data_IF_820836691084
#
_entry.id   IF_820836691084
#
_cell.length_a   1.000
_cell.length_b   1.000
_cell.length_c   1.000
_cell.angle_alpha   90.00
_cell.angle_beta   90.00
_cell.angle_gamma   90.00
#
_symmetry.space_group_name_H-M   'P 1'
#
loop_
_entity.id
_entity.type
_entity.pdbx_description
1 polymer ?
#
# COMPACT_ATOMS: atom_id res chain seq x y z
N UNK A 1 21.40 3.37 2.12
CA UNK A 1 21.52 2.00 1.52
C UNK A 1 20.15 1.12 1.71
N UNK A 2 20.04 0.00 1.21
CA UNK A 2 18.98 -1.16 1.67
C UNK A 2 19.55 -2.60 1.42
N UNK A 3 19.31 -3.31 2.48
CA UNK A 3 20.03 -4.75 2.04
C UNK A 3 18.54 -5.55 1.33
N UNK A 4 19.24 -5.41 -0.12
CA UNK A 4 18.07 -6.25 -1.00
C UNK A 4 18.57 -7.78 -1.11
N UNK A 5 18.28 -8.59 -1.97
CA UNK A 5 18.57 -9.92 -1.62
C UNK A 5 20.27 -10.38 -2.56
N UNK A 6 19.99 -9.54 -3.07
CA UNK A 6 21.65 -9.32 -3.83
C UNK A 6 22.73 -8.62 -3.39
N UNK A 7 22.19 -8.33 -1.81
CA UNK A 7 23.43 -7.33 -1.33
C UNK A 7 22.74 -5.83 -0.83
N UNK A 8 23.42 -4.84 -0.35
CA UNK A 8 23.50 -3.54 -0.10
C UNK A 8 23.36 -2.93 -1.65
N UNK A 9 22.57 -2.21 -1.64
CA UNK A 9 22.64 -1.03 -2.48
C UNK A 9 21.93 0.12 -2.36
N UNK A 10 22.25 1.35 -3.13
CA UNK A 10 21.88 2.87 -2.75
C UNK A 10 20.21 2.75 -3.33
N UNK A 11 20.15 3.54 -2.61
CA UNK A 11 18.44 3.92 -2.64
C UNK A 11 17.89 5.05 -2.51
N UNK A 12 18.60 5.92 -2.14
CA UNK A 12 18.73 7.76 -1.75
C UNK A 12 19.99 8.01 -2.16
N UNK A 13 20.34 8.76 -2.67
CA UNK A 13 21.41 9.93 -2.32
C UNK A 13 21.42 11.33 -1.97
N UNK A 14 21.71 11.82 -0.82
CA UNK A 14 21.85 13.62 -0.33
C UNK A 14 22.99 13.94 -1.09
N UNK A 15 23.39 14.92 -1.50
CA UNK A 15 24.46 15.50 -1.85
C UNK A 15 24.40 17.15 -1.94
N UNK A 16 25.52 17.99 -0.93
CA UNK A 16 25.99 19.03 -1.44
C UNK A 16 26.19 19.30 -2.62
N UNK A 17 26.12 19.85 -3.83
CA UNK A 17 26.13 19.72 -4.73
C UNK A 17 27.09 21.63 -4.48
N UNK A 18 26.99 22.14 -3.48
CA UNK A 18 27.55 23.49 -3.81
C UNK A 18 26.59 24.83 -4.82
N UNK A 19 27.40 25.89 -4.89
CA UNK A 19 27.20 26.61 -5.94
C UNK A 19 27.37 26.48 -7.69
N UNK A 20 28.19 24.66 -7.65
CA UNK A 20 28.85 24.15 -9.12
C UNK A 20 27.74 24.76 -10.22
N UNK A 21 26.48 23.59 -10.00
CA UNK A 21 25.44 23.42 -11.14
C UNK A 21 25.12 24.74 -11.19
N UNK A 22 24.90 25.56 -10.53
CA UNK A 22 23.93 26.83 -10.66
C UNK A 22 25.05 27.79 -11.41
N UNK A 23 25.80 27.94 -11.38
CA UNK A 23 27.38 28.41 -11.58
C UNK A 23 27.38 28.11 -13.09
N UNK A 24 27.56 26.91 -13.51
CA UNK A 24 27.45 26.15 -14.65
C UNK A 24 26.17 26.82 -15.69
N UNK A 25 25.12 26.72 -14.94
CA UNK A 25 23.76 26.76 -15.59
C UNK A 25 23.84 28.66 -15.77
N UNK A 26 24.20 29.63 -14.94
CA UNK A 26 24.32 30.75 -15.73
C UNK A 26 25.48 30.90 -16.38
N UNK A 27 26.87 30.22 -16.59
CA UNK A 27 27.45 30.89 -17.37
C UNK A 27 27.15 30.48 -18.77
N UNK A 28 26.26 29.05 -18.72
CA UNK A 28 26.22 28.55 -20.05
C UNK A 28 25.05 29.22 -21.15
N UNK A 29 23.97 29.47 -19.76
CA UNK A 29 22.48 29.94 -20.34
C UNK A 29 22.68 31.71 -20.80
N UNK A 30 23.53 31.97 -20.26
CA UNK A 30 23.57 33.95 -19.96
C UNK A 30 22.56 34.48 -18.97
N UNK A 31 21.85 33.76 -18.61
CA UNK A 31 20.40 34.01 -17.90
C UNK A 31 20.95 34.00 -16.26
N UNK A 32 20.59 35.68 -15.82
CA UNK A 32 20.91 35.55 -14.37
C UNK A 32 19.88 35.05 -13.23
N UNK A 33 20.65 34.00 -12.55
CA UNK A 33 20.04 32.83 -11.37
C UNK A 33 20.58 32.90 -10.17
N UNK A 34 20.88 34.05 -9.66
CA UNK A 34 20.96 34.30 -8.09
C UNK A 34 19.96 34.92 -7.59
N UNK A 35 20.01 34.10 -6.05
CA UNK A 35 19.13 34.84 -5.26
C UNK A 35 19.81 36.31 -4.74
N UNK A 36 18.96 37.20 -4.56
CA UNK A 36 18.57 38.35 -3.40
C UNK A 36 18.57 38.61 -2.19
N UNK A 37 19.17 38.25 -1.48
CA UNK A 37 18.96 37.87 -0.20
C UNK A 37 18.52 39.16 0.86
N UNK A 38 17.50 39.55 1.25
CA UNK A 38 17.19 41.12 1.69
C UNK A 38 17.69 41.27 2.94
N UNK A 39 17.97 39.87 3.88
CA UNK A 39 18.67 40.17 4.95
C UNK A 39 20.03 40.55 5.04
N UNK A 40 20.36 39.76 4.09
CA UNK A 40 22.45 40.36 3.91
C UNK A 40 21.85 41.57 2.78
N UNK A 41 21.31 41.93 1.79
CA UNK A 41 21.41 42.96 1.26
C UNK A 41 22.04 42.76 0.11
N UNK A 42 21.96 41.82 -0.16
CA UNK A 42 23.25 40.80 -1.80
C UNK A 42 23.01 39.79 -2.27
N UNK A 43 23.55 39.57 -3.54
CA UNK A 43 23.01 38.38 -4.60
C UNK A 43 24.27 37.94 -4.46
N UNK A 44 23.82 36.19 -4.47
CA UNK A 44 24.85 35.29 -4.62
C UNK A 44 24.43 33.98 -5.44
N UNK A 45 24.86 33.03 -5.89
CA UNK A 45 24.12 32.07 -6.00
C UNK A 45 24.52 30.98 -4.86
N UNK A 46 23.48 30.76 -4.94
CA UNK A 46 23.14 29.36 -3.64
C UNK A 46 23.61 28.52 -3.85
N UNK A 47 23.69 27.74 -2.85
CA UNK A 47 24.75 26.39 -2.67
C UNK A 47 23.07 25.08 -2.78
N UNK A 48 23.07 24.08 -3.85
CA UNK A 48 22.33 23.13 -3.82
C UNK A 48 22.42 22.00 -2.63
N UNK A 49 21.01 21.77 -2.34
CA UNK A 49 21.15 19.82 -1.84
C UNK A 49 20.19 19.51 -2.28
N UNK A 50 20.87 18.57 -3.41
CA UNK A 50 20.22 17.16 -4.32
C UNK A 50 19.54 16.32 -3.32
N UNK A 51 18.51 15.87 -3.13
CA UNK A 51 18.25 14.64 -2.97
C UNK A 51 17.36 13.49 -4.45
N UNK A 52 18.09 12.61 -4.99
CA UNK A 52 17.69 11.99 -5.72
C UNK A 52 17.85 10.48 -5.15
N UNK A 53 16.56 10.14 -5.26
CA UNK A 53 15.47 8.43 -5.57
C UNK A 53 15.40 7.61 -6.41
N UNK A 54 16.05 6.61 -6.09
CA UNK A 54 15.32 5.61 -7.64
C UNK A 54 14.10 4.73 -7.11
N UNK A 55 13.04 5.35 -8.15
CA UNK A 55 11.52 5.07 -7.83
C UNK A 55 11.71 2.98 -8.23
N UNK A 56 12.38 2.47 -9.16
CA UNK A 56 12.04 0.93 -9.45
C UNK A 56 13.25 0.19 -7.65
N UNK A 57 14.41 1.15 -7.42
CA UNK A 57 14.69 0.83 -6.27
C UNK A 57 13.75 0.88 -4.91
N UNK A 58 12.93 2.02 -4.71
CA UNK A 58 12.79 1.97 -3.72
C UNK A 58 11.53 0.90 -3.80
N UNK A 59 10.46 0.89 -5.01
CA UNK A 59 9.56 -0.34 -4.85
C UNK A 59 9.97 -1.40 -4.90
N UNK A 60 11.03 -1.74 -5.27
CA UNK A 60 11.86 -3.18 -4.93
C UNK A 60 11.95 -3.55 -3.26
N UNK A 61 12.28 -2.04 -2.99
CA UNK A 61 12.72 -2.35 -0.90
C UNK A 61 11.36 -2.39 -0.51
N UNK A 62 10.18 -1.66 -0.72
CA UNK A 62 9.51 -2.00 -0.06
C UNK A 62 8.69 -3.34 -0.28
N UNK A 63 8.62 -4.20 -1.74
CA UNK A 63 8.34 -5.42 -1.52
C UNK A 63 8.97 -5.97 -0.88
N UNK A 64 10.76 -6.25 -1.15
CA UNK A 64 11.85 -6.83 0.04
C UNK A 64 11.36 -7.10 1.67
N UNK A 65 11.02 -5.86 2.13
CA UNK A 65 10.65 -5.72 3.13
C UNK A 65 9.01 -6.06 3.70
N UNK A 66 8.34 -6.49 2.95
CA UNK A 66 6.77 -6.81 2.95
C UNK A 66 6.81 -8.08 2.42
N UNK A 67 7.87 -8.95 2.61
CA UNK A 67 7.54 -9.72 1.92
C UNK A 67 8.38 -11.13 2.80
N UNK A 68 6.78 -11.85 3.37
CA UNK A 68 7.29 -12.79 4.34
C UNK A 68 7.12 -14.23 3.78
N UNK A 69 7.76 -15.67 3.96
CA UNK A 69 7.27 -16.66 3.67
C UNK A 69 6.91 -17.39 5.34
N UNK A 70 6.08 -17.47 5.44
CA UNK A 70 5.71 -18.00 7.01
C UNK A 70 5.09 -19.19 7.08
N UNK A 71 5.89 -20.05 8.33
CA UNK A 71 5.25 -21.65 8.40
C UNK A 71 4.31 -21.30 9.24
N UNK A 72 3.07 -22.07 9.43
CA UNK A 72 2.16 -21.90 9.81
C UNK A 72 2.21 -23.40 11.04
N UNK A 73 1.15 -23.11 12.05
CA UNK A 73 1.02 -24.43 12.76
C UNK A 73 0.43 -25.96 12.27
N UNK A 74 1.13 -26.69 12.28
CA UNK A 74 0.45 -27.54 10.92
C UNK A 74 1.39 -28.01 10.17
N UNK A 75 2.30 -27.58 9.72
CA UNK A 75 3.64 -27.67 8.52
C UNK A 75 3.03 -26.58 6.97
N UNK A 76 1.52 -25.95 7.42
CA UNK A 76 1.19 -25.34 6.01
C UNK A 76 2.25 -24.16 5.82
N UNK A 77 2.50 -23.83 4.57
CA UNK A 77 3.26 -22.36 4.48
C UNK A 77 2.22 -21.31 3.80
N UNK A 78 2.60 -20.08 4.03
CA UNK A 78 2.02 -19.09 3.73
C UNK A 78 2.72 -18.10 3.61
N UNK A 79 2.19 -17.81 1.82
CA UNK A 79 3.61 -16.09 1.19
C UNK A 79 2.76 -15.35 1.81
N UNK A 80 3.14 -14.04 2.15
CA UNK A 80 2.46 -12.92 2.54
C UNK A 80 3.17 -11.74 1.91
N UNK A 81 2.61 -10.91 1.52
CA UNK A 81 2.93 -9.56 1.19
C UNK A 81 2.43 -8.50 2.66
N UNK A 82 2.98 -8.37 3.63
CA UNK A 82 2.55 -7.09 4.66
C UNK A 82 2.89 -5.70 4.05
N UNK A 83 2.63 -5.71 2.75
CA UNK A 83 1.84 -4.08 2.64
C UNK A 83 1.55 -3.16 3.33
N UNK A 84 1.73 -1.90 3.86
CA UNK A 84 1.35 -1.07 4.51
C UNK A 84 0.08 -0.82 3.81
N UNK A 85 -1.48 -0.66 4.45
CA UNK A 85 -2.93 -1.15 3.90
C UNK A 85 -2.86 0.05 2.94
N UNK A 86 -2.23 1.20 3.38
CA UNK A 86 -2.27 2.05 2.29
C UNK A 86 -1.86 2.05 1.55
N UNK A 87 -0.51 1.43 0.75
CA UNK A 87 0.23 1.28 -0.26
C UNK A 87 -0.21 -0.43 -1.18
N UNK A 88 -0.98 -0.83 0.03
CA UNK A 88 -1.88 -2.59 -0.71
C UNK A 88 -2.11 -2.20 -2.47
N UNK A 89 -2.16 -2.99 -3.71
CA UNK A 89 -2.86 -2.45 -4.85
C UNK A 89 -4.09 -2.67 -4.27
N UNK A 90 -4.47 -3.87 -4.07
CA UNK A 90 -5.95 -4.06 -3.75
C UNK A 90 -6.27 -4.07 -2.09
N UNK A 91 -7.63 -3.08 -1.88
CA UNK A 91 -7.70 -2.69 -0.78
C UNK A 91 -8.65 -3.67 -0.05
N UNK A 92 -9.86 -4.21 -0.38
CA UNK A 92 -10.86 -5.11 -0.44
C UNK A 92 -10.83 -6.17 -1.50
N UNK A 93 -10.82 -7.56 -0.49
CA UNK A 93 -11.35 -8.77 -1.79
C UNK A 93 -12.31 -8.88 -1.33
N UNK A 94 -13.60 -9.57 -2.24
CA UNK A 94 -14.79 -10.00 -2.11
C UNK A 94 -15.24 -11.17 -2.50
N UNK A 95 -15.54 -12.38 -1.47
CA UNK A 95 -15.72 -13.56 -1.93
C UNK A 95 -16.99 -14.25 -1.47
N UNK A 96 -17.90 -14.64 -2.39
CA UNK A 96 -19.10 -15.42 -1.92
C UNK A 96 -18.56 -16.83 -1.09
N UNK A 97 -19.45 -17.36 -0.31
CA UNK A 97 -18.44 -18.28 0.47
C UNK A 97 -18.52 -19.63 -0.50
N UNK A 98 -19.71 -20.00 -1.77
CA UNK A 98 -19.95 -20.92 -2.45
C UNK A 98 -20.83 -20.34 -3.63
N UNK A 99 -20.43 -20.67 -4.67
CA UNK A 99 -20.49 -20.29 -6.04
C UNK A 99 -22.53 -20.35 -6.35
N UNK A 100 -23.31 -19.84 -5.52
CA UNK A 100 -24.54 -20.36 -5.73
C UNK A 100 -25.92 -19.53 -4.61
N UNK A 101 -27.09 -19.90 -4.49
CA UNK A 101 -27.94 -19.55 -3.70
C UNK A 101 -27.66 -18.17 -3.21
N UNK A 102 -27.69 -17.43 -4.26
CA UNK A 102 -27.82 -15.39 -4.23
C UNK A 102 -26.37 -14.78 -4.19
N UNK A 103 -25.40 -15.52 -3.48
CA UNK A 103 -24.19 -15.00 -2.72
C UNK A 103 -23.05 -14.49 -4.02
N UNK A 104 -22.83 -15.16 -5.04
CA UNK A 104 -22.62 -14.38 -5.63
C UNK A 104 -22.62 -13.07 -6.19
N UNK A 105 -23.99 -13.01 -6.12
CA UNK A 105 -25.31 -11.48 -6.58
C UNK A 105 -25.01 -10.87 -5.51
N UNK A 106 -24.64 -11.33 -4.44
CA UNK A 106 -24.48 -10.30 -3.00
C UNK A 106 -23.52 -9.99 -2.65
N UNK A 107 -22.34 -10.74 -3.37
CA UNK A 107 -20.66 -10.52 -2.74
C UNK A 107 -20.83 -8.96 -4.23
N UNK A 108 -21.07 -9.62 -5.44
CA UNK A 108 -20.97 -8.29 -6.42
C UNK A 108 -21.79 -6.98 -6.22
N UNK A 109 -22.75 -7.01 -5.31
CA UNK A 109 -23.48 -5.66 -4.73
C UNK A 109 -22.65 -5.15 -3.68
N UNK A 110 -21.86 -5.65 -2.67
CA UNK A 110 -20.57 -5.23 -1.77
C UNK A 110 -19.76 -4.28 -2.77
N UNK A 111 -19.33 -5.63 -3.19
CA UNK A 111 -17.80 -5.15 -4.58
C UNK A 111 -18.25 -3.64 -5.00
N UNK A 112 -19.08 -3.15 -5.72
CA UNK A 112 -20.52 -2.18 -6.94
C UNK A 112 -20.19 -1.01 -5.55
N UNK A 113 -20.75 -1.43 -4.23
CA UNK A 113 -20.50 -0.12 -3.44
C UNK A 113 -19.25 0.07 -3.02
N UNK A 114 -18.13 -0.70 -2.90
CA UNK A 114 -16.86 -0.35 -2.40
C UNK A 114 -15.93 0.14 -3.67
N UNK A 115 -15.93 -0.29 -4.44
CA UNK A 115 -15.22 0.21 -5.99
C UNK A 115 -15.12 1.66 -5.95
N UNK A 116 -16.40 2.11 -5.40
CA UNK A 116 -16.46 3.64 -5.58
C UNK A 116 -15.36 4.30 -4.89
N UNK A 117 -14.48 4.27 -3.95
CA UNK A 117 -14.26 4.41 -2.70
C UNK A 117 -12.87 3.97 -2.83
N UNK A 118 -12.24 2.56 -3.09
CA UNK A 118 -11.00 1.99 -3.04
C UNK A 118 -11.11 0.93 -4.00
N UNK A 119 -9.33 0.22 -4.80
CA UNK A 119 -9.67 -0.58 -5.35
C UNK A 119 -9.79 -1.98 -4.65
N UNK A 120 -10.75 -2.76 -5.42
CA UNK A 120 -11.54 -3.77 -4.89
C UNK A 120 -11.21 -4.97 -6.27
N UNK A 121 -11.32 -6.10 -5.42
CA UNK A 121 -11.04 -7.57 -6.64
C UNK A 121 -12.63 -8.88 -5.71
N UNK A 122 -13.11 -9.40 -6.55
CA UNK A 122 -13.90 -10.61 -6.01
C UNK A 122 -13.25 -11.33 -6.64
N UNK A 123 -12.86 -12.83 -5.89
CA UNK A 123 -12.42 -13.90 -5.84
C UNK A 123 -13.79 -15.11 -5.59
N UNK A 124 -13.53 -15.82 -6.44
CA UNK A 124 -14.69 -17.10 -6.60
C UNK A 124 -14.24 -18.29 -7.14
N UNK A 125 -12.82 -18.47 -7.32
CA UNK A 125 -12.18 -19.62 -8.09
C UNK A 125 -11.68 -20.66 -6.46
N UNK A 126 -11.72 -21.66 -6.51
CA UNK A 126 -11.37 -22.42 -5.32
C UNK A 126 -12.04 -22.36 -3.86
N UNK A 127 -11.13 -23.65 -3.29
CA UNK A 127 -11.88 -23.12 -1.83
C UNK A 127 -11.87 -21.59 -1.36
N UNK A 128 -12.33 -21.60 0.12
CA UNK A 128 -12.53 -20.01 1.03
C UNK A 128 -10.61 -20.13 1.08
N UNK A 129 -10.30 -21.01 1.60
CA UNK A 129 -9.03 -20.99 2.16
C UNK A 129 -7.38 -20.76 1.11
N UNK A 130 -7.82 -21.36 0.12
CA UNK A 130 -7.08 -20.90 -1.08
C UNK A 130 -7.06 -19.82 -1.90
N UNK A 131 -8.28 -18.91 -1.74
CA UNK A 131 -8.67 -17.69 -1.80
C UNK A 131 -8.15 -16.87 -1.04
N UNK A 132 -8.27 -17.05 0.32
CA UNK A 132 -7.31 -15.67 1.15
C UNK A 132 -6.06 -15.90 1.13
N UNK A 133 -5.42 -17.20 0.52
CA UNK A 133 -3.87 -17.12 0.68
C UNK A 133 -3.34 -16.41 -0.72
N UNK A 134 -4.45 -16.58 -1.96
CA UNK A 134 -3.97 -15.34 -2.98
C UNK A 134 -3.61 -14.10 -2.91
N UNK A 135 -4.59 -13.67 -1.74
CA UNK A 135 -5.43 -12.50 -1.39
C UNK A 135 -4.06 -12.25 -0.54
N UNK A 136 -3.69 -12.87 0.34
CA UNK A 136 -2.35 -12.77 1.39
C UNK A 136 -1.10 -12.61 0.81
N UNK A 137 -1.16 -12.94 -0.86
CA UNK A 137 0.10 -13.41 -1.41
C UNK A 137 0.57 -11.98 -2.15
N UNK A 138 -0.83 -11.52 -2.79
CA UNK A 138 -0.75 -9.68 -2.93
C UNK A 138 -0.81 -8.47 -1.94
N UNK A 139 -0.49 -9.23 -0.84
CA UNK A 139 -1.03 -7.64 0.14
C UNK A 139 -2.16 -7.37 -0.03
N UNK A 140 -3.37 -7.83 -0.09
CA UNK A 140 -4.73 -7.47 0.27
C UNK A 140 -5.21 -7.44 1.94
N UNK A 141 -5.35 -6.16 2.26
CA UNK A 141 -5.34 -6.68 3.81
C UNK A 141 -6.14 -6.70 4.14
N UNK A 142 -7.59 -6.50 3.81
CA UNK A 142 -8.67 -7.10 3.91
C UNK A 142 -10.04 -8.28 3.11
N UNK A 143 -10.31 -9.49 3.29
CA UNK A 143 -11.04 -10.18 2.55
C UNK A 143 -12.64 -9.90 3.09
N UNK A 144 -13.50 -9.52 2.74
CA UNK A 144 -14.86 -9.86 3.06
C UNK A 144 -15.52 -11.28 2.44
N UNK A 145 -16.22 -11.83 3.32
CA UNK A 145 -16.81 -13.27 2.78
C UNK A 145 -17.94 -13.29 2.75
N UNK A 146 -18.82 -13.46 1.92
CA UNK A 146 -20.50 -13.43 2.00
C UNK A 146 -21.40 -15.04 2.36
N UNK A 147 -22.19 -15.10 3.05
CA UNK A 147 -22.17 -16.44 3.55
C UNK A 147 -23.70 -16.44 3.02
N UNK A 148 -24.44 -17.84 3.99
CA UNK A 148 -25.55 -17.54 3.66
C UNK A 148 -26.72 -16.62 5.19
N UNK A 149 -25.65 -16.41 6.08
CA UNK A 149 -26.28 -15.52 7.02
C UNK A 149 -26.15 -14.10 6.74
N UNK A 150 -25.24 -13.58 5.34
CA UNK A 150 -25.10 -12.45 4.69
C UNK A 150 -26.37 -12.19 4.79
N UNK A 151 -27.22 -13.01 3.63
CA UNK A 151 -28.31 -12.95 3.53
C UNK A 151 -29.68 -12.62 4.48
N UNK A 152 -29.74 -13.18 5.17
CA UNK A 152 -30.59 -13.25 6.27
C UNK A 152 -30.33 -11.65 7.15
N UNK A 153 -29.07 -11.29 7.82
CA UNK A 153 -29.22 -10.19 8.73
C UNK A 153 -27.99 -9.41 8.11
N UNK A 154 -27.82 -9.21 7.11
CA UNK A 154 -26.79 -8.09 6.22
C UNK A 154 -24.93 -8.09 6.92
N UNK A 155 -24.80 -8.76 7.60
CA UNK A 155 -23.81 -9.34 8.18
C UNK A 155 -22.89 -9.92 7.11
N UNK A 156 -21.13 -9.32 7.75
CA UNK A 156 -20.53 -10.71 6.77
C UNK A 156 -19.26 -10.96 7.73
N UNK A 157 -18.63 -11.64 6.95
CA UNK A 157 -17.08 -12.10 7.57
C UNK A 157 -16.09 -11.31 7.48
N UNK A 158 -15.43 -9.84 7.96
CA UNK A 158 -14.19 -9.01 8.29
C UNK A 158 -13.00 -10.00 8.26
N UNK A 159 -12.19 -10.49 7.21
CA UNK A 159 -10.83 -10.80 7.84
C UNK A 159 -9.84 -9.90 7.63
N UNK A 160 -8.79 -9.90 8.56
CA UNK A 160 -7.54 -9.50 8.53
C UNK A 160 -6.16 -9.83 7.78
N UNK A 161 -5.57 -9.39 6.96
CA UNK A 161 -4.95 -10.37 6.12
C UNK A 161 -3.25 -10.55 7.47
N UNK A 162 -3.15 -9.97 8.25
CA UNK A 162 -1.47 -9.39 9.09
C UNK A 162 -2.11 -10.90 10.16
N UNK A 163 -3.14 -10.14 10.98
CA UNK A 163 -3.92 -11.25 12.27
C UNK A 163 -3.95 -12.80 11.89
N UNK A 164 -4.83 -12.85 10.58
CA UNK A 164 -5.51 -13.83 9.91
C UNK A 164 -7.08 -13.77 10.96
N UNK A 165 -7.01 -13.05 12.25
CA UNK A 165 -8.83 -12.34 12.79
C UNK A 165 -9.51 -12.52 11.65
N UNK A 166 -10.73 -13.27 11.82
CA UNK A 166 -11.77 -12.97 11.04
C UNK A 166 -13.47 -12.44 12.41
N UNK A 167 -13.63 -11.79 11.73
CA UNK A 167 -15.00 -10.90 13.08
C UNK A 167 -16.49 -11.13 12.17
N UNK A 168 -17.21 -11.25 12.25
CA UNK A 168 -18.58 -11.03 12.12
C UNK A 168 -18.63 -9.56 11.84
N UNK A 169 -19.25 -8.69 11.02
CA UNK A 169 -19.50 -7.07 11.09
C UNK A 169 -20.82 -6.59 10.23
N UNK A 170 -21.65 -5.60 10.35
CA UNK A 170 -22.60 -5.44 9.52
C UNK A 170 -22.07 -4.92 7.73
N UNK A 171 -22.18 -5.74 7.12
CA UNK A 171 -22.07 -4.68 5.31
C UNK A 171 -21.76 -3.57 5.80
N UNK A 172 -22.62 -2.40 6.58
CA UNK A 172 -22.29 -1.00 6.54
C UNK A 172 -21.18 -0.76 7.66
N UNK A 173 -20.66 -1.27 8.10
CA UNK A 173 -19.11 -1.09 8.61
C UNK A 173 -18.22 -1.34 7.78
N UNK A 174 -17.99 -2.22 7.00
CA UNK A 174 -17.03 -1.93 5.82
C UNK A 174 -15.77 -0.85 5.68
N UNK A 175 -17.12 -0.06 4.78
CA UNK A 175 -16.23 1.29 4.18
C UNK A 175 -15.53 1.99 5.06
N UNK A 176 -16.62 2.64 6.54
CA UNK A 176 -16.00 3.34 7.69
C UNK A 176 -14.75 2.46 8.32
N UNK A 177 -14.52 1.18 8.34
CA UNK A 177 -13.39 0.65 8.84
C UNK A 177 -12.66 0.12 8.09
N UNK A 178 -12.30 -0.15 6.51
CA UNK A 178 -11.30 -0.50 5.55
C UNK A 178 -10.74 1.42 5.65
N UNK A 179 -11.42 2.29 5.01
CA UNK A 179 -11.36 3.25 4.62
C UNK A 179 -10.11 4.27 5.95
N UNK A 180 -10.17 3.51 7.39
CA UNK A 180 -9.43 4.19 8.62
C UNK A 180 -8.27 3.79 7.97
N UNK A 181 -8.68 2.29 7.95
CA UNK A 181 -6.64 1.95 7.45
C UNK A 181 -5.87 1.72 6.81
N UNK A 182 -6.83 1.68 5.22
CA UNK A 182 -6.06 2.19 3.85
C UNK A 182 -5.94 3.92 4.03
N UNK A 183 -6.14 4.26 4.58
CA UNK A 183 -5.95 6.22 4.22
C UNK A 183 -4.25 6.50 4.16
N UNK A 184 -3.93 6.86 3.38
CA UNK A 184 -2.57 7.55 3.40
C UNK A 184 -2.34 8.76 5.02
N UNK A 185 -3.14 9.37 5.12
CA UNK A 185 -3.40 10.07 6.43
C UNK A 185 -2.70 9.33 7.82
N UNK A 186 -3.90 8.17 7.73
CA UNK A 186 -3.15 6.85 9.05
C UNK A 186 -1.79 6.79 8.77
N UNK A 187 -1.44 5.98 7.95
CA UNK A 187 -0.10 5.90 7.24
C UNK A 187 0.86 7.14 7.74
N UNK A 188 0.70 8.38 7.52
CA UNK A 188 1.49 8.95 7.85
C UNK A 188 1.55 9.50 9.46
N UNK A 189 0.44 9.53 10.19
CA UNK A 189 0.32 9.60 11.67
C UNK A 189 0.79 8.70 12.55
N UNK A 190 1.27 7.16 11.59
CA UNK A 190 2.12 6.08 12.27
C UNK A 190 3.62 6.56 12.38
N UNK A 191 4.02 7.27 11.58
CA UNK A 191 5.45 7.43 10.96
C UNK A 191 5.68 8.45 11.89
N UNK A 192 4.94 9.62 12.31
CA UNK A 192 5.01 10.71 12.76
C UNK A 192 5.47 10.80 14.54
N UNK A 193 4.60 9.53 15.23
CA UNK A 193 4.36 8.96 16.28
C UNK A 193 6.39 8.18 16.46
#
# INVERSE_FOLDING_TARGET
EFQMPFGFKEVEGIHSRTNFDLSQHEKYSGKNIKYFDPELGESYVPYVIETSIGVDRMFLSVLCSSYEDQQLEGGERRVVLHLPAALAPVKVAVMPLVRKDGLPEKAREILDGLRLHFNTQIDEKDSIGKRYRRQDAIGTPYCVTVDHQTLEDNTVTLRHRDTMEQHRVPIAEILPTVSKEVSMASLLQKIAE
#
